data_IF_729594543449
#
_entry.id   IF_729594543449
#
_cell.length_a   1.000
_cell.length_b   1.000
_cell.length_c   1.000
_cell.angle_alpha   90.00
_cell.angle_beta   90.00
_cell.angle_gamma   90.00
#
_symmetry.space_group_name_H-M   'P 1'
#
loop_
_entity.id
_entity.type
_entity.pdbx_description
1 polymer ?
#
# COMPACT_ATOMS: atom_id res chain seq x y z
N UNK A 1 9.48 7.57 -15.01
CA UNK A 1 9.34 6.14 -14.52
C UNK A 1 10.60 5.63 -13.78
N UNK A 2 12.13 6.00 -14.54
CA UNK A 2 13.36 4.99 -13.81
C UNK A 2 13.63 6.17 -12.41
N UNK A 3 13.22 7.10 -12.11
CA UNK A 3 13.27 7.98 -11.21
C UNK A 3 12.53 7.49 -9.78
N UNK A 4 11.16 7.40 -10.44
CA UNK A 4 10.21 6.96 -9.10
C UNK A 4 10.35 5.25 -8.95
N UNK A 5 10.82 4.68 -9.96
CA UNK A 5 11.35 2.70 -9.87
C UNK A 5 12.18 3.21 -8.53
N UNK A 6 13.14 3.42 -9.42
CA UNK A 6 14.27 3.85 -7.74
C UNK A 6 13.65 4.29 -6.18
N UNK A 7 12.99 5.66 -6.01
CA UNK A 7 12.34 5.62 -5.05
C UNK A 7 11.63 4.67 -4.48
N UNK A 8 10.76 4.05 -5.15
CA UNK A 8 9.92 2.95 -4.94
C UNK A 8 10.79 1.81 -4.11
N UNK A 9 11.85 1.67 -4.72
CA UNK A 9 13.23 0.55 -3.85
C UNK A 9 13.51 1.17 -2.18
N UNK A 10 14.07 2.53 -2.50
CA UNK A 10 14.43 2.40 -1.81
C UNK A 10 13.44 2.67 -0.37
N UNK A 11 12.01 2.75 -0.71
CA UNK A 11 10.94 3.31 0.20
C UNK A 11 10.57 1.76 0.50
N UNK A 12 10.48 0.55 -0.10
CA UNK A 12 10.18 -0.84 0.02
C UNK A 12 10.96 -1.36 1.08
N UNK A 13 12.35 -1.14 0.78
CA UNK A 13 13.53 -1.24 1.97
C UNK A 13 13.63 -0.79 3.29
N UNK A 14 13.19 0.16 3.45
CA UNK A 14 12.76 0.48 5.15
C UNK A 14 11.61 -0.17 5.55
N UNK A 15 11.69 -0.16 7.07
CA UNK A 15 10.47 -0.27 7.58
C UNK A 15 9.29 1.24 7.72
N UNK A 16 8.22 0.51 7.36
CA UNK A 16 7.53 1.67 7.24
C UNK A 16 7.35 2.65 8.95
N UNK A 17 6.80 3.73 8.78
CA UNK A 17 6.34 4.48 9.93
C UNK A 17 7.63 5.24 10.82
N UNK A 18 7.23 6.19 11.74
CA UNK A 18 8.14 6.70 12.67
C UNK A 18 8.72 6.04 13.42
N UNK A 19 9.71 6.62 13.69
CA UNK A 19 11.12 6.08 14.99
C UNK A 19 10.94 5.83 16.12
N UNK A 20 9.61 6.91 16.19
CA UNK A 20 9.26 6.51 18.07
C UNK A 20 8.11 5.80 18.39
N UNK A 21 7.89 4.93 17.64
CA UNK A 21 6.58 4.07 17.49
C UNK A 21 6.10 3.24 18.21
N UNK A 22 6.66 2.68 19.24
CA UNK A 22 6.94 1.63 20.42
C UNK A 22 6.64 2.13 21.98
N UNK A 23 6.26 3.66 21.94
CA UNK A 23 5.89 4.12 23.29
C UNK A 23 4.39 3.30 23.88
N UNK A 24 4.40 3.38 25.20
CA UNK A 24 3.23 3.10 25.88
C UNK A 24 2.01 3.60 25.18
N UNK A 25 2.07 4.82 25.01
CA UNK A 25 0.98 5.63 24.13
C UNK A 25 0.93 5.27 22.71
N UNK A 26 1.36 5.37 22.52
CA UNK A 26 1.36 4.61 20.90
C UNK A 26 1.05 2.93 20.57
N UNK A 27 1.50 2.11 21.45
CA UNK A 27 0.66 0.99 21.40
C UNK A 27 -0.83 1.16 21.72
N UNK A 28 -0.86 1.93 23.09
CA UNK A 28 -2.52 1.77 23.50
C UNK A 28 -3.43 2.57 22.41
N UNK A 29 -3.02 3.57 21.61
CA UNK A 29 -3.59 4.68 20.82
C UNK A 29 -4.11 3.51 19.71
N UNK A 30 -2.98 2.65 19.59
CA UNK A 30 -2.94 1.78 18.06
C UNK A 30 -3.92 0.59 18.77
N UNK A 31 -3.49 -0.04 19.87
CA UNK A 31 -4.26 -0.87 19.72
C UNK A 31 -6.13 -0.88 19.85
N UNK A 32 -6.32 0.16 19.45
CA UNK A 32 -8.02 0.52 18.89
C UNK A 32 -8.32 0.64 17.61
N UNK A 33 -7.05 0.33 16.65
CA UNK A 33 -7.57 -0.52 15.26
C UNK A 33 -7.64 -1.93 15.02
N UNK A 34 -8.70 -1.86 14.07
CA UNK A 34 -9.00 -3.23 13.79
C UNK A 34 -9.12 -3.61 12.41
N UNK A 35 -7.82 -4.24 12.25
CA UNK A 35 -7.51 -4.51 10.83
C UNK A 35 -8.46 -5.62 10.38
N UNK A 36 -9.14 -6.41 10.74
CA UNK A 36 -9.73 -7.63 10.48
C UNK A 36 -10.90 -7.16 9.30
N UNK A 37 -11.43 -6.25 9.86
CA UNK A 37 -12.67 -5.26 8.98
C UNK A 37 -12.17 -4.77 7.46
N UNK A 38 -10.26 -4.93 7.04
CA UNK A 38 -10.04 -3.60 5.96
C UNK A 38 -9.96 -4.86 5.03
N UNK A 39 -9.82 -4.47 3.71
CA UNK A 39 -9.18 -5.27 2.75
C UNK A 39 -7.59 -5.29 2.76
N UNK A 40 -7.35 -6.14 1.86
CA UNK A 40 -5.93 -7.10 2.34
C UNK A 40 -4.87 -5.48 1.64
N UNK A 41 -5.79 -4.88 0.49
CA UNK A 41 -5.37 -3.92 -0.11
C UNK A 41 -4.97 -2.91 0.77
N UNK A 42 -6.29 -2.42 1.36
CA UNK A 42 -6.29 -1.49 2.69
C UNK A 42 -5.51 -1.03 3.60
N UNK A 43 -5.05 -2.78 3.93
CA UNK A 43 -3.90 -2.54 4.91
C UNK A 43 -2.77 -2.35 4.30
N UNK A 44 -2.46 -2.81 3.33
CA UNK A 44 -1.04 -2.36 2.59
C UNK A 44 -0.71 -1.44 1.87
N UNK A 45 -2.21 -0.39 1.78
CA UNK A 45 -1.91 1.25 2.06
C UNK A 45 -1.90 1.88 2.76
N UNK A 46 -1.59 1.38 3.60
CA UNK A 46 -2.06 1.95 5.07
C UNK A 46 -0.57 2.92 4.98
N UNK A 47 0.38 2.20 4.66
CA UNK A 47 2.06 3.01 4.48
C UNK A 47 2.02 4.10 3.32
N UNK A 48 1.29 3.87 2.08
CA UNK A 48 1.12 5.21 1.08
C UNK A 48 0.36 6.37 1.48
N UNK A 49 -0.97 5.80 2.17
CA UNK A 49 -1.97 6.72 2.64
C UNK A 49 -1.03 8.27 3.80
N UNK A 50 -0.36 7.42 5.19
CA UNK A 50 0.28 8.11 5.91
C UNK A 50 1.78 8.10 6.76
N UNK A 51 2.51 8.32 6.41
CA UNK A 51 4.28 7.71 6.76
C UNK A 51 4.06 8.14 8.41
N UNK A 52 3.40 9.08 8.88
CA UNK A 52 3.53 9.54 10.13
C UNK A 52 2.79 8.65 11.40
N UNK A 53 2.43 7.44 10.86
CA UNK A 53 2.22 6.50 11.54
C UNK A 53 3.37 5.71 12.40
N UNK A 54 3.41 5.32 13.73
CA UNK A 54 3.84 4.74 14.78
C UNK A 54 4.58 3.54 13.69
N UNK A 55 5.97 2.68 13.98
CA UNK A 55 5.71 1.62 13.69
C UNK A 55 4.73 0.08 14.04
N UNK A 56 4.65 0.40 15.61
CA UNK A 56 3.68 -0.39 15.73
C UNK A 56 2.16 -0.32 15.07
N UNK A 57 1.59 0.18 14.67
CA UNK A 57 1.04 0.64 13.41
C UNK A 57 0.91 -0.49 12.43
N UNK A 58 2.29 -0.70 11.76
CA UNK A 58 2.34 -1.33 10.57
C UNK A 58 2.99 -2.85 11.13
N UNK A 59 3.44 -3.29 12.00
CA UNK A 59 3.05 -4.30 12.63
C UNK A 59 2.54 -5.44 12.78
N UNK A 60 0.68 -4.21 13.37
CA UNK A 60 0.06 -4.86 13.33
C UNK A 60 -0.62 -5.35 12.21
N UNK A 61 -0.45 -3.91 11.22
CA UNK A 61 -0.99 -4.81 9.71
C UNK A 61 -0.42 -5.23 9.34
N UNK A 62 0.83 -6.12 9.26
CA UNK A 62 2.04 -6.90 8.63
C UNK A 62 1.21 -8.49 9.55
N UNK A 63 0.85 -8.43 11.02
CA UNK A 63 0.17 -9.63 11.30
C UNK A 63 -0.53 -10.11 11.09
N UNK A 64 -1.88 -9.26 10.97
CA UNK A 64 -3.06 -9.37 10.05
C UNK A 64 -2.45 -10.04 8.77
N UNK A 65 -2.11 -9.64 8.14
CA UNK A 65 -2.01 -10.01 6.88
C UNK A 65 -1.10 -11.65 6.48
N UNK A 66 -0.03 -11.77 7.25
CA UNK A 66 0.23 -12.88 7.63
C UNK A 66 -0.85 -14.26 8.16
N UNK A 67 -1.84 -13.49 9.11
CA UNK A 67 -2.76 -14.28 9.99
C UNK A 67 -3.41 -14.29 8.43
N UNK A 68 -3.80 -13.95 7.50
CA UNK A 68 -4.53 -13.81 6.22
C UNK A 68 -4.06 -14.94 5.03
N UNK A 69 -2.54 -15.55 5.20
CA UNK A 69 -1.83 -16.48 4.54
C UNK A 69 -0.95 -15.65 3.83
N UNK A 70 -0.18 -14.16 3.16
CA UNK A 70 0.45 -13.69 2.93
C UNK A 70 1.76 -13.26 3.15
N UNK A 71 2.47 -14.24 2.95
CA UNK A 71 4.19 -14.82 2.95
C UNK A 71 4.70 -13.03 3.05
N UNK A 72 5.95 -12.78 3.75
CA UNK A 72 7.28 -11.84 3.95
C UNK A 72 6.97 -11.27 2.23
N UNK A 73 7.58 -12.53 1.58
CA UNK A 73 7.82 -11.81 -0.19
C UNK A 73 6.64 -11.98 -0.80
N UNK A 74 5.42 -11.82 -0.30
CA UNK A 74 4.47 -11.57 -1.50
C UNK A 74 4.01 -10.15 -0.99
N UNK A 75 4.18 -9.83 0.64
CA UNK A 75 3.92 -8.59 1.12
C UNK A 75 4.86 -7.32 0.48
N UNK A 76 6.21 -7.61 0.52
CA UNK A 76 7.10 -7.01 0.03
C UNK A 76 6.91 -6.48 -1.82
N UNK A 77 6.57 -7.87 -2.35
CA UNK A 77 5.83 -7.43 -3.77
C UNK A 77 4.61 -6.40 -4.15
N UNK A 78 3.67 -6.75 -2.85
CA UNK A 78 2.14 -5.69 -3.05
C UNK A 78 2.48 -4.79 -2.26
N UNK A 79 3.80 -3.97 -1.37
CA UNK A 79 4.00 -2.37 -1.09
C UNK A 79 4.68 -2.51 -2.21
N UNK A 80 5.47 -2.77 -3.02
CA UNK A 80 6.32 -2.62 -4.57
C UNK A 80 5.10 -2.04 -5.38
N UNK A 81 3.92 -2.83 -5.61
CA UNK A 81 3.10 -2.70 -6.08
C UNK A 81 2.08 -1.61 -5.98
N UNK A 82 2.04 -1.33 -4.67
CA UNK A 82 1.23 -0.50 -3.97
C UNK A 82 1.79 1.33 -4.09
N UNK A 83 3.16 1.11 -3.84
CA UNK A 83 3.74 2.37 -4.26
C UNK A 83 4.45 2.83 -5.69
N UNK A 84 4.31 1.31 -6.69
CA UNK A 84 4.21 1.56 -7.94
C UNK A 84 3.01 2.22 -8.53
N UNK A 85 2.24 2.17 -8.21
CA UNK A 85 0.51 2.50 -8.56
C UNK A 85 -0.20 3.05 -7.52
N UNK A 86 -0.45 3.20 -6.50
CA UNK A 86 -1.41 4.40 -5.39
C UNK A 86 -0.33 5.31 -4.94
N UNK A 87 0.43 4.96 -4.94
CA UNK A 87 1.75 6.09 -4.34
C UNK A 87 1.88 6.83 -5.39
N UNK A 88 2.06 6.59 -6.78
CA UNK A 88 2.02 7.18 -7.82
C UNK A 88 1.44 8.34 -8.14
N UNK A 89 -0.09 7.83 -7.84
CA UNK A 89 -1.34 8.46 -7.89
C UNK A 89 -1.19 9.74 -6.63
N UNK A 90 -0.96 9.34 -5.43
CA UNK A 90 -0.73 10.04 -4.48
C UNK A 90 0.32 11.06 -4.48
N UNK A 91 1.48 10.91 -5.19
CA UNK A 91 3.01 11.77 -5.28
C UNK A 91 2.70 12.96 -5.94
N UNK A 92 2.32 12.06 -7.91
CA UNK A 92 2.41 13.15 -8.54
C UNK A 92 0.94 13.53 -8.50
N UNK A 93 0.01 13.46 -8.69
CA UNK A 93 -1.45 14.06 -9.07
C UNK A 93 -1.53 15.05 -7.43
N UNK A 94 -0.71 14.86 -6.44
CA UNK A 94 -1.05 15.28 -5.43
C UNK A 94 -2.95 15.50 -5.12
N UNK A 95 -3.38 13.94 -4.85
CA UNK A 95 -4.81 13.75 -4.53
C UNK A 95 -5.11 13.60 -2.68
N UNK A 96 -4.78 14.99 -1.98
CA UNK A 96 -4.48 15.01 -0.60
C UNK A 96 -6.53 14.60 -0.06
N UNK A 97 -7.05 14.35 -1.31
CA UNK A 97 -8.79 13.81 -0.74
C UNK A 97 -9.13 12.16 -0.78
N UNK A 98 -8.22 11.79 -0.82
CA UNK A 98 -8.09 9.93 -0.72
C UNK A 98 -7.58 9.31 0.47
N UNK A 99 -8.85 9.41 1.51
CA UNK A 99 -9.19 8.59 2.53
C UNK A 99 -8.42 7.28 2.67
N UNK A 100 -8.84 6.57 1.69
CA UNK A 100 -9.00 5.11 2.37
C UNK A 100 -7.76 4.36 1.68
N UNK A 101 -7.59 4.75 0.10
CA UNK A 101 -6.64 3.83 -1.38
C UNK A 101 -6.48 2.32 -1.21
N UNK A 102 -7.86 2.18 -1.54
CA UNK A 102 -8.28 1.29 -1.61
C UNK A 102 -8.39 0.25 -2.95
N UNK A 103 -8.28 -1.16 -3.69
CA UNK A 103 -8.11 -1.55 -4.89
C UNK A 103 -8.78 -0.86 -5.87
N UNK A 104 -10.05 -0.36 -5.60
CA UNK A 104 -10.73 0.95 -6.79
C UNK A 104 -9.76 2.08 -7.12
N UNK A 105 -8.73 2.45 -6.07
CA UNK A 105 -8.03 4.02 -6.39
C UNK A 105 -6.88 3.18 -6.97
N UNK A 106 -6.09 1.95 -6.56
CA UNK A 106 -5.27 1.29 -7.27
C UNK A 106 -5.85 1.35 -9.21
N UNK A 107 -6.94 0.61 -9.21
CA UNK A 107 -7.54 0.54 -10.54
C UNK A 107 -7.78 1.60 -11.28
N UNK A 108 -8.18 2.66 -10.61
CA UNK A 108 -7.61 4.00 -11.07
C UNK A 108 -6.62 4.57 -11.66
N UNK A 109 -5.54 4.77 -10.70
CA UNK A 109 -3.93 4.46 -10.75
C UNK A 109 -3.52 4.11 -12.25
N UNK A 110 -4.04 2.88 -12.50
CA UNK A 110 -3.41 2.20 -13.76
C UNK A 110 -4.22 2.50 -14.42
N UNK A 111 -5.34 2.77 -14.74
CA UNK A 111 -5.62 3.25 -16.04
C UNK A 111 -5.86 5.01 -16.44
N UNK A 112 -5.51 5.78 -15.53
CA UNK A 112 -4.81 7.08 -15.71
C UNK A 112 -3.27 6.95 -16.25
N UNK A 113 -2.25 5.54 -16.01
CA UNK A 113 -1.26 5.83 -16.45
C UNK A 113 -1.07 5.24 -17.91
N UNK A 114 -2.65 4.35 -18.06
CA UNK A 114 -2.64 4.11 -19.72
C UNK A 114 -3.01 4.83 -20.27
N UNK A 115 -4.36 5.93 -20.34
CA UNK A 115 -4.76 6.68 -20.69
C UNK A 115 -3.18 7.86 -20.94
N UNK A 116 -2.31 8.08 -20.63
CA UNK A 116 -1.55 9.17 -20.55
C UNK A 116 0.10 8.38 -21.32
N UNK A 117 -0.40 7.14 -21.45
CA UNK A 117 1.21 6.58 -22.11
C UNK A 117 2.09 6.01 -21.09
N UNK A 118 1.99 5.77 -19.96
CA UNK A 118 2.93 5.83 -19.31
C UNK A 118 3.30 4.26 -19.08
N UNK A 119 2.08 3.13 -19.26
CA UNK A 119 2.37 1.85 -19.56
C UNK A 119 1.52 1.02 -20.89
N UNK A 120 2.11 0.05 -21.41
CA UNK A 120 0.93 -0.68 -22.52
C UNK A 120 -0.44 -1.00 -22.04
N UNK A 121 -0.85 -1.46 -23.31
CA UNK A 121 -2.30 -2.16 -22.71
C UNK A 121 -2.04 -2.92 -21.85
N UNK A 122 -0.67 -4.40 -22.22
CA UNK A 122 -0.70 -5.39 -22.13
C UNK A 122 0.25 -5.47 -20.28
N UNK A 123 0.48 -4.36 -19.79
CA UNK A 123 1.09 -3.68 -18.50
C UNK A 123 -0.21 -3.80 -17.59
N UNK A 124 -0.95 -3.05 -18.55
CA UNK A 124 -2.70 -2.43 -17.76
C UNK A 124 -2.99 -3.22 -17.09
N UNK A 125 -3.41 -4.74 -18.27
CA UNK A 125 -4.25 -5.93 -18.03
C UNK A 125 -3.67 -6.93 -17.14
N UNK A 126 -2.23 -7.28 -17.08
CA UNK A 126 -1.38 -7.61 -16.52
C UNK A 126 -1.81 -6.94 -14.63
N UNK A 127 -1.28 -5.98 -14.30
CA UNK A 127 -2.25 -5.05 -13.25
C UNK A 127 -3.02 -5.50 -12.57
N UNK A 128 -4.09 -4.93 -13.33
CA UNK A 128 -5.56 -5.26 -13.50
C UNK A 128 -5.60 -6.53 -12.33
N UNK A 129 -5.15 -7.34 -13.14
CA UNK A 129 -5.38 -8.87 -12.94
C UNK A 129 -4.70 -9.05 -11.52
N UNK A 130 -3.36 -8.57 -11.23
CA UNK A 130 -2.49 -8.49 -10.20
C UNK A 130 -3.73 -8.09 -9.09
N UNK A 131 -4.03 -7.00 -9.10
CA UNK A 131 -4.84 -6.38 -8.06
C UNK A 131 -6.42 -7.10 -7.69
N UNK A 132 -6.81 -8.02 -9.01
CA UNK A 132 -7.75 -8.90 -8.50
C UNK A 132 -7.58 -10.06 -7.62
N UNK A 133 -6.53 -9.91 -7.88
CA UNK A 133 -6.13 -11.40 -6.82
C UNK A 133 -6.58 -11.42 -5.36
N UNK A 134 -6.18 -10.19 -4.75
CA UNK A 134 -6.05 -10.27 -3.30
C UNK A 134 -7.57 -9.04 -3.26
N UNK A 135 -8.35 -8.96 -3.89
CA UNK A 135 -9.93 -8.27 -4.23
C UNK A 135 -10.51 -9.11 -2.40
N UNK A 136 -10.47 -10.70 -2.63
CA UNK A 136 -11.03 -11.60 -1.81
C UNK A 136 -10.86 -12.21 -0.58
N UNK A 137 -9.60 -11.82 0.41
CA UNK A 137 -9.23 -12.20 1.14
C UNK A 137 -10.04 -11.68 2.46
N UNK A 138 -11.22 -12.41 3.18
CA UNK A 138 -12.19 -12.00 4.34
C UNK A 138 -11.21 -11.57 5.33
#
# INVERSE_FOLDING_TARGET
MAFWAAKVEKLVRSPPGSDEGFSPESIAREGQTVFNAFSTWSIVCEEVLDTQFPCVRFERAHAELRRRGISDAELVEMRRFAWLTAGWLNYEMMLWDWCQLDENDICRAIEWQFSDGWISKAEKDRRVEYAKRYDKAP
#
